data_IF_091999527560
#
_entry.id   IF_091999527560
#
_cell.length_a   1.000
_cell.length_b   1.000
_cell.length_c   1.000
_cell.angle_alpha   90.00
_cell.angle_beta   90.00
_cell.angle_gamma   90.00
#
_symmetry.space_group_name_H-M   'P 1'
#
loop_
_entity.id
_entity.type
_entity.pdbx_description
1 polymer ?
#
# COMPACT_ATOMS: atom_id res chain seq x y z
N UNK A 1 1.91 18.15 2.66
CA UNK A 1 2.85 19.63 2.84
C UNK A 1 1.94 20.69 2.30
N UNK A 2 2.26 21.88 3.57
CA UNK A 2 1.89 23.03 3.53
C UNK A 2 1.17 23.74 2.63
N UNK A 3 1.82 23.63 1.23
CA UNK A 3 1.73 24.38 -0.27
C UNK A 3 -0.20 23.08 -0.33
N UNK A 4 0.09 22.20 -0.48
CA UNK A 4 -1.21 21.75 -1.06
C UNK A 4 -2.69 21.54 0.05
N UNK A 5 -1.75 22.12 1.22
CA UNK A 5 -3.22 22.71 2.55
C UNK A 5 -3.46 23.81 1.84
N UNK A 6 -2.56 25.31 1.44
CA UNK A 6 -2.65 25.84 1.00
C UNK A 6 -3.70 26.42 0.09
N UNK A 7 -3.26 25.33 -0.99
CA UNK A 7 -4.03 24.90 -2.35
C UNK A 7 -5.39 24.46 -1.89
N UNK A 8 -5.74 23.67 -0.87
CA UNK A 8 -6.97 23.07 -0.82
C UNK A 8 -8.23 24.14 -0.33
N UNK A 9 -7.29 24.64 1.06
CA UNK A 9 -7.40 26.34 1.46
C UNK A 9 -8.65 26.90 0.64
N UNK A 10 -7.57 27.51 -0.35
CA UNK A 10 -8.11 28.17 -1.51
C UNK A 10 -9.00 28.10 -2.26
N UNK A 11 -9.35 26.82 -2.47
CA UNK A 11 -10.55 26.29 -3.00
C UNK A 11 -12.22 26.10 -2.54
N UNK A 12 -11.46 26.54 -1.27
CA UNK A 12 -12.69 26.32 -0.15
C UNK A 12 -12.90 25.15 0.72
N UNK A 13 -11.91 24.12 0.42
CA UNK A 13 -12.07 22.92 1.03
C UNK A 13 -11.72 23.13 3.16
N UNK A 14 -12.28 22.84 4.03
CA UNK A 14 -12.27 22.56 5.16
C UNK A 14 -12.17 21.05 5.88
N UNK A 15 -10.03 21.21 6.25
CA UNK A 15 -10.11 20.01 7.08
C UNK A 15 -9.21 20.68 8.22
N UNK A 16 -9.07 19.47 9.09
CA UNK A 16 -8.05 19.50 10.61
C UNK A 16 -7.62 18.42 10.12
N UNK A 17 -6.36 18.40 11.67
CA UNK A 17 -5.00 17.14 11.08
C UNK A 17 -6.04 16.22 12.19
N UNK A 18 -5.74 15.29 11.74
CA UNK A 18 -5.83 13.73 12.65
C UNK A 18 -4.65 13.43 13.32
N UNK A 19 -5.13 13.41 14.72
CA UNK A 19 -4.23 13.42 15.47
C UNK A 19 -3.47 12.01 15.98
N UNK A 20 -3.68 10.79 14.91
CA UNK A 20 -2.80 9.70 15.18
C UNK A 20 -2.01 9.60 13.89
N UNK A 21 -1.72 10.44 13.06
CA UNK A 21 -0.64 10.60 12.05
C UNK A 21 -0.53 12.61 11.60
N UNK A 22 0.77 12.65 11.64
CA UNK A 22 1.02 14.17 10.66
C UNK A 22 0.72 14.01 9.44
N UNK A 23 0.89 13.23 8.73
CA UNK A 23 0.04 12.76 7.22
C UNK A 23 -1.39 12.66 6.84
N UNK A 24 -2.11 12.64 7.80
CA UNK A 24 -3.49 12.49 7.68
C UNK A 24 -4.76 13.97 7.75
N UNK A 25 -5.57 13.73 7.34
CA UNK A 25 -6.06 15.45 7.87
C UNK A 25 -8.05 14.39 7.34
N UNK A 26 -8.75 15.02 8.66
CA UNK A 26 -10.17 15.06 8.14
C UNK A 26 -10.82 15.96 7.45
N UNK A 27 -11.41 15.69 6.32
CA UNK A 27 -12.45 16.44 5.46
C UNK A 27 -13.66 16.73 6.92
N UNK A 28 -13.46 18.22 6.35
CA UNK A 28 -15.14 19.00 7.79
C UNK A 28 -15.66 19.15 6.28
N UNK A 29 -15.66 20.19 5.67
CA UNK A 29 -16.83 20.60 4.69
C UNK A 29 -15.62 20.47 3.29
N UNK A 30 -16.86 20.60 2.37
CA UNK A 30 -16.17 20.64 0.36
C UNK A 30 -17.43 21.22 -0.18
N UNK A 31 -16.90 22.50 -1.13
CA UNK A 31 -17.69 22.90 -1.86
C UNK A 31 -17.82 22.18 -2.81
N UNK A 32 -17.26 21.02 -3.23
CA UNK A 32 -17.24 20.17 -4.38
C UNK A 32 -16.72 18.63 -4.16
N UNK A 33 -17.10 17.46 -4.82
CA UNK A 33 -16.14 16.32 -4.23
C UNK A 33 -14.80 16.37 -4.45
N UNK A 34 -13.96 16.14 -3.16
CA UNK A 34 -12.69 16.48 -3.05
C UNK A 34 -12.19 15.64 -3.90
N UNK A 35 -12.65 14.34 -4.16
CA UNK A 35 -11.68 13.98 -6.03
C UNK A 35 -11.55 14.31 -6.88
N UNK A 36 -12.44 15.82 -7.24
CA UNK A 36 -12.55 16.49 -8.05
C UNK A 36 -11.26 18.04 -8.39
N UNK A 37 -10.83 17.69 -7.17
CA UNK A 37 -10.04 18.97 -7.02
C UNK A 37 -8.76 18.55 -7.52
N UNK A 38 -7.74 19.58 -7.59
CA UNK A 38 -6.12 19.77 -8.42
C UNK A 38 -5.41 19.14 -7.68
N UNK A 39 -5.54 19.27 -5.95
CA UNK A 39 -5.00 18.16 -5.02
C UNK A 39 -4.71 16.69 -5.33
N UNK A 40 -6.17 16.01 -5.35
CA UNK A 40 -6.58 15.25 -5.67
C UNK A 40 -6.31 14.30 -7.13
N UNK A 41 -6.17 15.35 -8.65
CA UNK A 41 -5.85 14.80 -9.67
C UNK A 41 -4.43 14.60 -9.85
N UNK A 42 -3.42 15.52 -9.58
CA UNK A 42 -2.26 15.18 -9.27
C UNK A 42 -1.27 14.38 -7.92
N UNK A 43 -2.41 13.40 -7.86
CA UNK A 43 -1.82 12.80 -6.14
C UNK A 43 -1.25 13.64 -5.16
N UNK A 44 -1.09 14.59 -5.53
CA UNK A 44 -0.97 15.00 -3.61
C UNK A 44 -1.44 14.49 -2.35
N UNK A 45 -2.80 14.22 -2.53
CA UNK A 45 -3.86 13.55 -1.67
C UNK A 45 -4.32 12.20 -2.06
N UNK A 46 -4.43 11.16 -1.28
CA UNK A 46 -5.10 9.97 -1.05
C UNK A 46 -6.37 9.95 -0.48
N UNK A 47 -7.73 9.63 -1.14
CA UNK A 47 -8.90 9.84 0.27
C UNK A 47 -9.23 8.34 0.37
N UNK A 48 -9.42 8.18 1.78
CA UNK A 48 -9.63 7.31 2.08
C UNK A 48 -10.73 6.77 3.70
N UNK A 49 -11.08 5.78 3.98
CA UNK A 49 -11.23 6.16 5.45
C UNK A 49 -10.49 5.81 6.39
N UNK A 50 -10.49 6.60 7.56
CA UNK A 50 -10.16 7.44 8.76
C UNK A 50 -8.77 5.67 9.13
N UNK A 51 -9.86 4.53 9.66
CA UNK A 51 -9.38 3.36 10.24
C UNK A 51 -8.26 2.22 9.08
N UNK A 52 -8.57 2.59 7.70
CA UNK A 52 -7.98 1.86 6.76
C UNK A 52 -6.14 2.34 6.66
N UNK A 53 -6.14 3.71 7.38
CA UNK A 53 -4.72 4.34 7.86
C UNK A 53 -4.15 3.38 8.84
N UNK A 54 -4.31 2.88 9.70
CA UNK A 54 -4.17 2.25 11.06
C UNK A 54 -3.18 0.82 10.57
N UNK A 55 -3.36 0.07 9.79
CA UNK A 55 -2.93 -1.12 9.61
C UNK A 55 -1.81 -0.52 9.00
N UNK A 56 -1.20 -0.09 7.97
CA UNK A 56 0.14 0.57 7.89
C UNK A 56 1.02 1.34 8.69
N UNK A 57 0.31 2.34 9.79
CA UNK A 57 0.71 2.76 10.80
C UNK A 57 1.18 1.64 12.12
N UNK A 58 0.43 0.93 12.09
CA UNK A 58 0.57 -0.42 13.07
C UNK A 58 2.00 -0.83 13.27
N UNK A 59 2.14 -1.25 11.32
CA UNK A 59 3.31 -2.25 11.17
C UNK A 59 4.79 -1.46 11.20
N UNK A 60 4.47 -0.13 10.76
CA UNK A 60 5.59 0.87 11.12
C UNK A 60 6.94 0.36 10.50
N UNK A 61 6.95 0.32 9.07
CA UNK A 61 8.15 -0.53 8.79
C UNK A 61 9.50 0.73 8.87
N UNK A 62 10.44 0.45 9.34
CA UNK A 62 11.80 0.83 9.20
C UNK A 62 11.78 1.80 7.53
N UNK A 63 12.39 2.99 7.76
CA UNK A 63 13.11 3.65 6.34
C UNK A 63 13.47 1.93 5.45
N UNK A 64 14.11 2.32 4.06
CA UNK A 64 14.49 1.12 3.56
C UNK A 64 13.75 -0.58 3.64
N UNK A 65 13.02 -0.55 4.32
CA UNK A 65 12.74 -1.59 4.33
C UNK A 65 12.29 -2.48 3.31
N UNK A 66 12.08 -3.51 2.72
CA UNK A 66 11.18 -4.52 2.18
C UNK A 66 9.95 -4.55 2.53
N UNK A 67 8.94 -4.13 1.85
CA UNK A 67 7.53 -4.26 2.52
C UNK A 67 6.56 -5.36 1.87
N UNK A 68 5.64 -6.51 1.93
CA UNK A 68 5.22 -6.94 1.16
C UNK A 68 3.72 -6.45 1.50
N UNK A 69 3.27 -6.23 0.54
CA UNK A 69 1.20 -5.65 0.89
C UNK A 69 0.55 -6.97 -0.04
N UNK A 70 -0.15 -8.26 0.57
CA UNK A 70 -0.32 -9.35 0.28
C UNK A 70 -1.96 -9.52 -0.60
N UNK A 71 -2.41 -8.14 -0.42
CA UNK A 71 -3.75 -7.96 -0.66
C UNK A 71 -4.28 -6.95 -1.20
N UNK A 72 -3.25 -5.99 -1.89
CA UNK A 72 -2.99 -4.05 -2.47
C UNK A 72 -3.84 -3.49 -2.79
N UNK A 73 -4.81 -4.23 -3.66
CA UNK A 73 -5.72 -3.37 -3.79
C UNK A 73 -7.13 -2.58 -3.20
N UNK A 74 -7.18 -1.63 -3.38
CA UNK A 74 -7.05 -0.52 -4.02
C UNK A 74 -6.04 0.36 -4.11
N UNK A 75 -5.07 0.16 -3.16
CA UNK A 75 -3.33 0.49 -2.92
C UNK A 75 -3.31 1.56 -1.87
N UNK A 76 -4.32 2.01 -1.33
CA UNK A 76 -4.73 2.86 0.03
C UNK A 76 -3.51 2.79 1.10
N UNK A 77 -3.24 1.28 1.64
CA UNK A 77 -2.61 0.41 2.32
C UNK A 77 -0.70 0.97 1.46
N UNK A 78 -0.97 0.06 0.69
CA UNK A 78 0.77 0.08 0.23
C UNK A 78 0.80 1.53 -0.74
N UNK A 79 0.22 2.44 -0.49
CA UNK A 79 0.66 3.87 -0.91
C UNK A 79 0.96 4.64 0.50
N UNK A 80 0.31 4.10 1.50
CA UNK A 80 1.05 4.82 2.77
C UNK A 80 2.14 3.84 2.94
N UNK A 81 2.51 2.85 3.34
CA UNK A 81 3.58 2.06 3.55
C UNK A 81 5.12 2.46 2.11
N UNK A 82 4.48 2.68 1.09
CA UNK A 82 5.22 3.30 0.17
C UNK A 82 6.27 4.29 0.89
N UNK A 83 4.88 5.47 1.65
CA UNK A 83 5.81 6.89 2.31
C UNK A 83 6.84 6.46 3.23
N UNK A 84 6.05 4.73 4.15
CA UNK A 84 7.04 5.26 5.30
C UNK A 84 7.88 4.05 5.34
N UNK A 85 8.00 3.59 4.14
CA UNK A 85 9.64 3.17 3.81
C UNK A 85 10.69 3.77 2.92
N UNK A 86 9.97 5.06 2.48
CA UNK A 86 10.51 6.41 1.73
C UNK A 86 11.41 5.22 0.26
N UNK A 87 12.37 5.99 0.03
CA UNK A 87 12.66 6.47 -1.49
C UNK A 87 13.45 5.18 -1.64
N UNK A 88 14.00 4.57 -0.62
CA UNK A 88 15.51 3.77 -0.43
C UNK A 88 14.63 2.30 -0.33
N UNK A 89 13.02 2.22 0.11
CA UNK A 89 12.51 0.49 0.66
C UNK A 89 12.07 0.50 -0.59
N UNK A 90 11.16 -0.32 -0.28
CA UNK A 90 10.51 -1.41 -1.77
C UNK A 90 9.07 -2.10 -1.13
N UNK A 91 7.87 -1.80 -1.67
CA UNK A 91 6.90 -2.14 -1.61
C UNK A 91 6.58 -2.94 -2.53
N UNK A 92 6.24 -4.17 -2.53
CA UNK A 92 5.63 -5.41 -3.55
C UNK A 92 4.00 -5.34 -3.11
N UNK A 93 2.98 -4.72 -4.26
CA UNK A 93 1.88 -4.90 -3.94
C UNK A 93 0.96 -6.15 -5.19
N UNK A 94 0.47 -7.00 -4.32
CA UNK A 94 0.04 -8.19 -4.52
C UNK A 94 -1.72 -8.30 -5.09
N UNK A 95 -1.74 -8.35 -6.23
CA UNK A 95 -3.50 -8.27 -6.52
C UNK A 95 -3.75 -9.51 -7.21
N UNK A 96 -4.91 -10.48 -7.47
CA UNK A 96 -4.87 -11.49 -8.48
C UNK A 96 -5.59 -11.55 -9.74
N UNK A 97 -6.86 -10.23 -9.12
CA UNK A 97 -7.60 -9.67 -9.96
C UNK A 97 -7.10 -8.65 -11.03
N UNK A 98 -7.25 -9.26 -12.54
CA UNK A 98 -6.71 -7.95 -13.04
C UNK A 98 -7.52 -6.87 -12.94
N UNK A 99 -8.87 -6.56 -12.95
CA UNK A 99 -9.35 -4.75 -12.89
C UNK A 99 -8.71 -4.93 -11.80
N UNK A 100 -9.00 -5.28 -10.62
CA UNK A 100 -8.53 -4.37 -9.06
C UNK A 100 -6.95 -4.14 -9.26
N UNK A 101 -6.17 -5.59 -9.71
CA UNK A 101 -4.92 -4.87 -9.80
C UNK A 101 -4.67 -3.41 -10.80
N UNK A 102 -5.39 -3.43 -12.34
CA UNK A 102 -5.64 -2.09 -12.77
C UNK A 102 -5.88 -0.82 -12.36
N UNK A 103 -6.68 -1.05 -10.92
CA UNK A 103 -6.95 0.16 -10.16
C UNK A 103 -6.04 0.86 -9.02
N UNK A 104 -5.43 -0.33 -8.60
CA UNK A 104 -3.65 -0.16 -8.09
C UNK A 104 -2.78 0.21 -8.67
N UNK A 105 -2.67 -0.53 -9.81
CA UNK A 105 -1.67 0.48 -10.36
C UNK A 105 -1.72 2.02 -10.63
N UNK A 106 -2.78 2.77 -11.43
CA UNK A 106 -3.31 3.49 -11.28
C UNK A 106 -3.47 4.28 -10.48
N UNK A 107 -3.78 3.90 -9.05
CA UNK A 107 -3.44 4.57 -8.20
C UNK A 107 -2.67 4.97 -7.53
N UNK A 108 -1.59 3.86 -7.56
CA UNK A 108 0.17 4.29 -7.40
C UNK A 108 0.61 5.24 -8.07
N UNK A 109 0.43 4.81 -9.82
CA UNK A 109 1.17 5.98 -10.58
C UNK A 109 0.43 7.46 -10.62
N UNK A 110 -0.60 7.84 -10.11
CA UNK A 110 -1.08 8.62 -9.46
C UNK A 110 -0.21 9.58 -8.39
N UNK A 111 -0.54 8.95 -7.42
CA UNK A 111 0.63 8.99 -6.33
C UNK A 111 2.31 9.26 -6.31
N UNK A 112 2.87 8.57 -7.34
CA UNK A 112 4.19 9.01 -7.98
C UNK A 112 5.08 8.02 -6.93
N UNK A 113 4.73 7.11 -6.94
CA UNK A 113 5.42 6.04 -5.95
C UNK A 113 6.01 4.87 -6.32
N UNK A 114 7.46 5.19 -6.67
CA UNK A 114 8.63 5.02 -7.05
C UNK A 114 9.15 3.74 -6.88
N UNK A 115 8.76 3.56 -5.72
CA UNK A 115 9.37 2.21 -4.86
C UNK A 115 8.36 1.63 -4.70
N UNK A 116 7.31 1.59 -4.91
CA UNK A 116 5.65 0.68 -5.26
C UNK A 116 6.04 -0.08 -6.33
N UNK A 117 5.81 -1.37 -6.32
CA UNK A 117 5.90 -2.09 -8.04
C UNK A 117 4.84 -3.31 -7.25
N UNK A 118 3.96 -3.96 -8.43
CA UNK A 118 2.77 -4.73 -7.90
C UNK A 118 3.62 -5.86 -9.24
N UNK A 119 2.39 -7.16 -8.57
CA UNK A 119 2.27 -8.40 -9.07
C UNK A 119 1.22 -9.08 -8.68
N UNK A 120 0.76 -10.10 -9.48
CA UNK A 120 -0.48 -10.88 -9.93
C UNK A 120 -0.30 -12.11 -9.74
N UNK A 121 -0.40 -12.78 -8.45
CA UNK A 121 -0.32 -13.74 -8.10
C UNK A 121 -1.52 -14.47 -6.83
N UNK A 122 -1.92 -15.75 -6.92
CA UNK A 122 -2.43 -15.74 -5.98
C UNK A 122 -2.11 -15.94 -4.46
N UNK A 123 -2.73 -15.09 -3.95
CA UNK A 123 -1.82 -14.62 -2.34
C UNK A 123 -1.20 -16.18 -1.43
N UNK A 124 -2.04 -16.97 -1.94
CA UNK A 124 -1.86 -17.83 -1.04
C UNK A 124 -0.83 -18.80 -1.38
N UNK A 125 -0.09 -18.51 -2.65
CA UNK A 125 1.18 -19.34 -3.46
C UNK A 125 1.96 -18.11 -4.52
N UNK A 126 2.48 -17.37 -3.58
CA UNK A 126 3.18 -16.18 -4.16
C UNK A 126 4.74 -17.42 -4.45
N UNK A 127 5.11 -17.39 -5.18
CA UNK A 127 6.80 -17.50 -6.04
C UNK A 127 7.59 -16.72 -5.56
N UNK A 128 7.72 -16.30 -3.86
CA UNK A 128 8.36 -15.74 -3.27
C UNK A 128 9.03 -16.34 -2.70
N UNK A 129 10.86 -16.25 -1.98
CA UNK A 129 11.87 -16.93 -1.26
C UNK A 129 11.10 -16.57 -0.35
N UNK A 130 11.28 -18.45 0.98
CA UNK A 130 11.45 -17.78 2.34
C UNK A 130 12.26 -17.44 3.22
N UNK A 131 11.54 -16.54 4.32
CA UNK A 131 12.09 -15.68 5.10
C UNK A 131 12.21 -14.52 4.82
N UNK A 132 11.89 -13.87 3.30
CA UNK A 132 12.73 -12.77 2.75
C UNK A 132 12.18 -11.07 2.90
N UNK A 133 11.01 -11.03 3.51
CA UNK A 133 10.17 -9.96 3.65
C UNK A 133 10.48 -9.69 5.17
N UNK A 134 10.72 -8.24 5.45
CA UNK A 134 11.25 -7.42 6.40
C UNK A 134 9.99 -7.16 7.66
N UNK A 135 8.59 -6.85 6.41
CA UNK A 135 7.25 -6.94 6.79
C UNK A 135 6.55 -6.92 5.95
N UNK A 136 5.74 -7.55 6.69
CA UNK A 136 3.66 -8.10 5.81
C UNK A 136 3.23 -7.72 6.12
N UNK A 137 1.90 -6.77 5.25
CA UNK A 137 0.58 -6.55 5.86
C UNK A 137 0.03 -7.38 4.75
N UNK A 138 -1.10 -8.35 5.53
CA UNK A 138 -2.27 -8.79 5.25
C UNK A 138 -3.67 -8.11 5.49
N UNK A 139 -3.91 -7.32 4.48
CA UNK A 139 -5.21 -7.53 4.58
C UNK A 139 -6.86 -7.95 3.36
N UNK A 140 -7.12 -9.37 4.05
CA UNK A 140 -7.41 -10.36 3.01
C UNK A 140 -8.89 -10.15 3.09
N UNK A 141 -9.15 -10.66 1.70
CA UNK A 141 -10.93 -10.72 1.76
C UNK A 141 -11.21 -10.65 2.92
N UNK A 142 -12.48 -10.33 3.04
CA UNK A 142 -13.21 -10.79 4.32
C UNK A 142 -14.99 -10.17 4.10
N UNK A 143 -15.78 -10.83 5.15
CA UNK A 143 -17.13 -10.52 4.91
C UNK A 143 -16.87 -9.19 4.62
N UNK A 144 -16.90 -7.74 5.36
CA UNK A 144 -16.94 -6.67 5.31
C UNK A 144 -18.00 -5.96 5.97
N UNK A 145 -18.70 -6.95 7.40
CA UNK A 145 -19.56 -6.30 8.74
C UNK A 145 -19.05 -4.89 9.06
N UNK A 146 -17.98 -4.77 9.42
CA UNK A 146 -17.74 -3.22 9.51
C UNK A 146 -18.05 -2.18 8.70
N UNK A 147 -18.65 -2.08 7.56
CA UNK A 147 -18.88 -1.43 6.27
C UNK A 147 -20.33 -1.38 5.78
N UNK A 148 -21.25 -2.24 6.85
CA UNK A 148 -22.67 -1.98 6.66
C UNK A 148 -23.15 -0.83 6.29
N UNK A 149 -22.82 0.65 6.46
CA UNK A 149 -23.13 1.77 6.12
C UNK A 149 -23.30 2.21 4.81
N UNK A 150 -21.89 1.36 4.14
CA UNK A 150 -21.85 1.71 2.63
C UNK A 150 -22.23 0.35 1.94
N UNK A 151 -22.30 -0.83 2.58
CA UNK A 151 -22.85 -2.42 1.89
C UNK A 151 -23.67 -3.23 2.90
N UNK A 152 -24.65 -2.48 3.22
CA UNK A 152 -25.87 -3.46 4.04
C UNK A 152 -26.04 -4.61 4.02
N UNK A 153 -25.89 -5.36 2.64
CA UNK A 153 -26.05 -6.56 1.87
C UNK A 153 -24.95 -7.84 2.62
N UNK A 154 -23.76 -6.72 3.33
CA UNK A 154 -22.63 -7.61 3.28
C UNK A 154 -22.86 -8.77 4.27
N UNK A 155 -23.59 -7.91 5.91
CA UNK A 155 -24.07 -9.64 6.59
C UNK A 155 -25.13 -10.91 5.85
N UNK A 156 -26.02 -10.03 5.30
CA UNK A 156 -26.44 -11.51 4.53
C UNK A 156 -26.19 -12.17 3.65
N UNK A 157 -25.33 -11.76 3.05
CA UNK A 157 -23.93 -12.50 1.67
C UNK A 157 -23.06 -13.54 2.74
N UNK A 158 -22.80 -13.20 3.93
CA UNK A 158 -21.74 -14.02 4.22
C UNK A 158 -22.82 -14.73 5.53
N UNK A 159 -23.28 -15.51 6.09
CA UNK A 159 -24.00 -15.95 7.27
C UNK A 159 -23.43 -17.58 6.97
N UNK A 160 -23.19 -17.92 8.17
CA UNK A 160 -23.35 -19.15 8.28
C UNK A 160 -22.37 -20.06 7.22
N UNK A 161 -22.28 -20.93 6.88
CA UNK A 161 -21.46 -21.99 5.92
C UNK A 161 -20.76 -21.05 5.05
N UNK A 162 -21.68 -20.20 4.20
CA UNK A 162 -21.02 -19.56 3.77
C UNK A 162 -19.68 -18.88 3.71
N UNK A 163 -19.34 -18.91 5.45
CA UNK A 163 -18.17 -17.80 5.61
C UNK A 163 -16.77 -18.70 5.69
N UNK A 164 -17.52 -19.97 5.99
CA UNK A 164 -16.11 -21.35 5.96
C UNK A 164 -15.05 -21.16 4.71
N UNK A 165 -15.28 -20.77 3.69
CA UNK A 165 -14.57 -20.95 2.20
C UNK A 165 -13.04 -19.62 2.88
N UNK A 166 -14.45 -18.28 3.14
CA UNK A 166 -13.34 -16.99 3.66
C UNK A 166 -12.31 -17.55 4.72
N UNK A 167 -12.78 -18.16 5.70
CA UNK A 167 -11.90 -18.39 6.87
C UNK A 167 -11.05 -18.99 6.52
N UNK A 168 -11.25 -20.38 5.52
CA UNK A 168 -9.83 -21.46 4.98
C UNK A 168 -8.87 -20.56 3.95
N UNK A 169 -9.39 -19.50 3.02
CA UNK A 169 -8.61 -18.85 2.93
C UNK A 169 -7.89 -17.64 3.15
N UNK A 170 -8.57 -16.88 4.52
CA UNK A 170 -7.59 -16.61 5.36
C UNK A 170 -6.67 -16.84 5.91
N UNK A 171 -6.53 -18.19 6.58
CA UNK A 171 -5.73 -19.30 6.72
C UNK A 171 -4.62 -19.21 5.91
N UNK A 172 -4.88 -19.47 4.40
CA UNK A 172 -3.72 -19.60 3.68
C UNK A 172 -2.80 -18.96 3.40
N UNK A 173 -3.70 -17.69 3.31
CA UNK A 173 -2.76 -15.99 2.94
C UNK A 173 -1.66 -16.07 4.85
N UNK A 174 -2.31 -15.90 5.88
CA UNK A 174 -1.44 -15.71 6.87
C UNK A 174 -0.21 -16.78 6.92
N UNK A 175 -0.81 -18.30 6.57
CA UNK A 175 0.20 -19.63 6.43
C UNK A 175 1.68 -18.93 5.25
N UNK A 176 1.51 -18.09 4.24
CA UNK A 176 2.11 -17.97 3.17
C UNK A 176 2.62 -16.47 3.77
N UNK A 177 1.71 -15.70 4.71
CA UNK A 177 2.20 -14.46 5.10
C UNK A 177 3.80 -14.96 6.19
N UNK A 178 3.62 -15.89 7.08
CA UNK A 178 4.76 -16.32 7.85
C UNK A 178 5.66 -17.08 7.11
N UNK A 179 5.42 -18.17 6.10
CA UNK A 179 6.05 -18.23 5.13
C UNK A 179 7.37 -17.46 4.64
N UNK A 180 6.84 -16.27 4.46
CA UNK A 180 7.68 -15.41 3.39
C UNK A 180 8.17 -14.19 4.73
N UNK A 181 7.53 -14.33 5.65
CA UNK A 181 8.17 -12.71 6.76
C UNK A 181 9.78 -13.72 7.13
N UNK A 182 11.28 -13.20 7.47
CA UNK A 182 11.98 -13.09 8.03
C UNK A 182 11.74 -13.74 9.91
N UNK A 183 12.74 -14.21 10.16
CA UNK A 183 13.06 -14.14 11.68
C UNK A 183 12.71 -12.89 11.93
N UNK A 184 12.44 -12.19 13.26
CA UNK A 184 12.18 -10.91 13.95
C UNK A 184 11.22 -10.12 12.91
N UNK A 185 10.68 -10.09 11.75
CA UNK A 185 9.71 -9.34 10.96
C UNK A 185 8.51 -9.38 11.71
N UNK A 186 7.75 -8.39 10.99
CA UNK A 186 6.55 -7.99 11.31
C UNK A 186 5.74 -8.19 10.49
N UNK A 187 4.40 -9.04 10.99
CA UNK A 187 3.14 -8.96 10.06
C UNK A 187 1.65 -8.03 11.08
N UNK A 188 1.22 -7.35 10.28
CA UNK A 188 -0.06 -6.67 10.50
C UNK A 188 -1.09 -7.52 9.73
N UNK A 189 -2.07 -8.07 10.48
CA UNK A 189 -3.31 -8.87 10.04
C UNK A 189 -4.37 -7.98 10.33
N UNK A 190 -4.91 -7.05 9.11
CA UNK A 190 -6.34 -6.47 9.18
C UNK A 190 -7.22 -6.82 8.28
N UNK A 191 -8.34 -6.19 9.46
CA UNK A 191 -9.97 -6.87 8.53
C UNK A 191 -10.73 -5.37 8.40
N UNK A 192 -11.58 -5.27 7.48
CA UNK A 192 -12.97 -4.58 7.58
C UNK A 192 -14.42 -5.12 8.11
N UNK A 193 -13.99 -5.79 8.64
CA UNK A 193 -15.49 -6.72 9.13
C UNK A 193 -15.18 -6.81 11.00
N UNK A 194 -16.44 -7.32 11.87
CA UNK A 194 -16.68 -6.85 13.06
C UNK A 194 -16.69 -8.73 13.49
N UNK A 195 -16.23 -9.11 12.53
CA UNK A 195 -17.01 -10.76 12.67
C UNK A 195 -15.47 -11.11 14.12
N UNK A 196 -16.09 -12.24 14.86
CA UNK A 196 -14.50 -12.85 15.35
C UNK A 196 -14.00 -14.02 14.91
N UNK A 197 -14.46 -14.98 14.19
CA UNK A 197 -13.92 -16.04 13.80
C UNK A 197 -12.74 -15.71 12.12
N UNK A 198 -13.06 -14.26 11.33
CA UNK A 198 -12.10 -13.49 10.74
C UNK A 198 -10.92 -12.60 11.19
N UNK A 199 -11.15 -12.32 12.63
CA UNK A 199 -10.55 -11.26 13.57
C UNK A 199 -9.54 -12.47 14.69
N UNK A 200 -10.54 -12.55 15.91
CA UNK A 200 -9.50 -12.68 16.63
C UNK A 200 -9.09 -14.63 16.28
N UNK A 201 -9.95 -15.41 15.96
CA UNK A 201 -9.99 -16.83 15.17
C UNK A 201 -8.98 -16.95 14.53
N UNK A 202 -8.61 -15.82 13.70
CA UNK A 202 -7.74 -16.21 12.53
C UNK A 202 -6.28 -15.16 13.55
N UNK A 203 -6.39 -14.41 14.34
CA UNK A 203 -5.24 -14.50 15.26
C UNK A 203 -4.44 -15.47 16.34
N UNK A 204 -5.66 -16.20 16.74
CA UNK A 204 -5.38 -17.62 17.22
C UNK A 204 -4.87 -18.37 16.76
N UNK A 205 -5.03 -18.49 15.26
CA UNK A 205 -4.75 -19.67 14.26
C UNK A 205 -3.09 -18.99 14.15
N UNK A 206 -2.58 -17.67 13.91
CA UNK A 206 -1.16 -17.35 13.75
C UNK A 206 -0.54 -17.55 15.16
N UNK A 207 -0.85 -17.33 16.16
CA UNK A 207 0.02 -17.67 17.15
C UNK A 207 -0.14 -19.56 17.36
N UNK A 208 -0.94 -19.92 17.39
CA UNK A 208 -1.43 -21.17 18.06
C UNK A 208 -0.62 -22.38 16.89
N UNK A 209 -1.05 -22.02 15.95
CA UNK A 209 -0.78 -22.63 14.35
C UNK A 209 0.55 -22.83 13.66
N UNK A 210 0.90 -21.48 13.97
CA UNK A 210 2.32 -20.77 12.77
C UNK A 210 3.59 -20.38 13.94
N UNK A 211 2.80 -20.33 15.08
CA UNK A 211 4.25 -19.56 16.06
C UNK A 211 4.75 -18.32 16.13
N UNK A 212 3.75 -17.67 15.58
CA UNK A 212 3.72 -15.95 15.48
C UNK A 212 3.54 -15.66 17.44
N UNK A 213 4.02 -14.16 17.24
CA UNK A 213 4.09 -13.67 18.70
C UNK A 213 3.16 -12.46 18.50
N UNK A 214 1.89 -12.31 19.69
CA UNK A 214 1.69 -11.04 19.31
C UNK A 214 2.25 -9.93 20.25
N UNK A 215 2.45 -8.95 19.04
CA UNK A 215 2.63 -7.33 19.80
C UNK A 215 1.80 -6.58 20.31
N UNK A 216 1.35 -6.32 21.24
CA UNK A 216 0.23 -5.27 22.01
C UNK A 216 0.80 -3.81 20.88
N UNK A 217 -0.42 -3.68 20.79
CA UNK A 217 -0.76 -2.26 20.01
C UNK A 217 -1.26 -1.02 21.15
N UNK A 218 -0.74 -0.12 21.04
CA UNK A 218 -1.16 1.18 21.89
C UNK A 218 -2.59 1.90 21.14
N UNK A 219 -3.30 2.11 21.72
CA UNK A 219 -4.67 2.73 20.91
C UNK A 219 -4.36 4.01 20.39
N UNK A 220 -4.67 4.07 19.25
CA UNK A 220 -4.29 5.01 18.48
C UNK A 220 -5.06 6.31 18.62
N UNK A 221 -4.65 7.45 19.19
CA UNK A 221 -5.45 8.85 19.66
C UNK A 221 -6.50 9.05 18.65
N UNK A 222 -7.81 9.66 18.84
CA UNK A 222 -8.95 9.86 17.86
C UNK A 222 -9.74 9.22 17.37
N UNK A 223 -9.18 7.75 17.94
CA UNK A 223 -10.02 6.22 17.53
C UNK A 223 -10.71 6.02 19.38
N UNK A 224 -11.60 5.44 19.24
CA UNK A 224 -12.32 4.21 20.07
C UNK A 224 -11.87 3.21 19.91
N UNK A 225 -11.85 2.07 20.89
CA UNK A 225 -11.71 0.47 20.52
C UNK A 225 -12.47 -0.16 21.62
N UNK A 226 -13.28 -1.37 21.25
CA UNK A 226 -13.70 -2.17 21.74
C UNK A 226 -12.65 -2.87 22.30
N UNK A 227 -13.22 -3.83 23.12
CA UNK A 227 -12.68 -4.97 23.70
C UNK A 227 -12.30 -6.34 22.56
N UNK A 228 -11.42 -6.85 22.85
CA UNK A 228 -11.23 -8.16 21.75
C UNK A 228 -12.11 -8.95 22.65
N UNK A 229 -12.68 -9.78 22.16
CA UNK A 229 -13.94 -10.74 22.12
C UNK A 229 -13.56 -12.24 22.29
N UNK A 230 -12.20 -12.49 22.16
CA UNK A 230 -11.85 -13.74 22.44
C UNK A 230 -10.58 -13.72 23.42
N UNK A 231 -10.25 -14.44 24.28
CA UNK A 231 -9.06 -13.94 25.36
C UNK A 231 -7.92 -14.65 24.97
N UNK A 232 -6.32 -14.28 25.19
CA UNK A 232 -5.61 -14.22 24.19
C UNK A 232 -5.17 -13.29 22.90
N UNK A 233 -6.03 -12.67 22.84
CA UNK A 233 -5.85 -11.62 21.81
C UNK A 233 -6.20 -10.31 22.47
N UNK A 234 -5.72 -10.23 23.87
CA UNK A 234 -5.56 -8.96 24.16
C UNK A 234 -4.03 -7.95 23.51
N UNK A 235 -4.48 -6.86 23.68
CA UNK A 235 -3.55 -5.86 22.80
C UNK A 235 -3.61 -5.83 20.99
N UNK A 236 -4.45 -6.51 20.92
CA UNK A 236 -5.29 -6.23 19.03
C UNK A 236 -6.20 -5.21 19.26
N UNK A 237 -6.63 -4.43 18.23
CA UNK A 237 -7.30 -2.96 18.27
C UNK A 237 -8.33 -3.73 17.48
N UNK A 238 -10.24 -3.23 17.96
CA UNK A 238 -10.88 -3.54 17.98
C UNK A 238 -11.64 -2.18 17.31
N UNK A 239 -11.69 -1.24 16.29
CA UNK A 239 -12.22 0.15 16.04
C UNK A 239 -13.92 0.42 16.35
N UNK A 240 -14.48 0.70 17.02
CA UNK A 240 -15.42 1.22 17.40
C UNK A 240 -16.18 2.24 16.46
N UNK A 241 -16.71 1.75 15.77
CA UNK A 241 -17.50 2.33 14.22
C UNK A 241 -18.25 3.69 14.93
N UNK A 242 -19.08 3.95 15.10
CA UNK A 242 -19.72 4.86 15.83
C UNK A 242 -19.37 5.69 16.77
N UNK A 243 -18.53 5.10 17.55
CA UNK A 243 -17.69 6.11 18.81
C UNK A 243 -16.53 6.85 18.39
N UNK A 244 -15.83 5.93 16.70
CA UNK A 244 -14.38 6.71 16.37
C UNK A 244 -15.12 7.53 14.89
N UNK A 245 -16.50 7.33 14.85
CA UNK A 245 -16.61 7.76 13.34
C UNK A 245 -15.86 7.85 12.21
N UNK A 246 -15.45 5.89 12.33
CA UNK A 246 -14.72 5.67 11.04
C UNK A 246 -15.71 4.19 10.83
N UNK A 247 -15.00 3.82 9.61
CA UNK A 247 -15.17 2.28 9.78
C UNK A 247 -14.98 1.42 11.04
N UNK A 248 -15.47 0.18 10.96
CA UNK A 248 -14.98 -0.87 12.04
C UNK A 248 -14.01 -1.58 11.45
N UNK A 249 -13.14 -1.78 11.78
CA UNK A 249 -11.75 -2.36 11.73
C UNK A 249 -10.76 -3.17 12.51
N UNK A 250 -10.45 -4.63 12.33
CA UNK A 250 -9.76 -5.09 13.18
C UNK A 250 -7.92 -5.17 12.76
N UNK A 251 -7.29 -5.15 13.65
CA UNK A 251 -5.88 -4.43 13.58
C UNK A 251 -5.28 -5.83 14.73
N UNK A 252 -4.36 -6.69 14.29
CA UNK A 252 -3.37 -7.30 15.11
C UNK A 252 -1.66 -7.61 14.51
N UNK A 253 -1.00 -7.10 14.99
CA UNK A 253 0.14 -7.23 15.41
C UNK A 253 1.19 -8.22 15.84
N UNK A 254 1.79 -8.78 14.76
CA UNK A 254 2.56 -10.49 15.16
C UNK A 254 3.85 -10.04 14.48
N UNK A 255 4.70 -11.21 14.87
CA UNK A 255 5.90 -10.53 14.78
C UNK A 255 6.76 -12.28 14.96
N UNK A 256 7.31 -12.67 13.96
CA UNK A 256 7.72 -14.18 13.51
C UNK A 256 8.78 -14.25 14.47
N UNK A 257 9.20 -15.27 15.56
CA UNK A 257 10.22 -15.55 16.49
C UNK A 257 11.45 -15.41 15.53
N UNK A 258 12.90 -15.30 16.35
CA UNK A 258 14.09 -15.20 15.60
C UNK A 258 14.63 -13.90 16.07
N UNK A 259 16.05 -13.92 15.59
CA UNK A 259 16.48 -12.84 15.61
C UNK A 259 16.93 -12.46 13.97
N UNK A 260 17.26 -11.04 13.66
CA UNK A 260 17.11 -11.01 12.27
C UNK A 260 18.57 -11.04 11.76
N UNK A 261 18.82 -12.31 11.10
CA UNK A 261 19.70 -11.85 10.16
C UNK A 261 19.75 -11.49 9.18
N UNK A 262 20.54 -10.16 8.48
CA UNK A 262 20.40 -9.35 7.51
C UNK A 262 20.12 -10.26 6.44
N UNK A 263 19.37 -10.43 5.61
CA UNK A 263 18.65 -11.23 4.40
C UNK A 263 20.17 -10.71 3.57
N UNK A 264 20.93 -11.84 3.30
CA UNK A 264 22.00 -11.91 2.00
C UNK A 264 21.32 -11.19 0.52
N UNK A 265 21.80 -9.60 -0.06
CA UNK A 265 21.31 -9.29 -1.05
C UNK A 265 20.41 -10.43 -1.88
N UNK A 266 19.96 -10.81 -2.32
CA UNK A 266 19.60 -11.63 -3.40
C UNK A 266 20.30 -11.59 -4.87
N UNK A 267 21.01 -12.20 -5.26
CA UNK A 267 21.71 -11.89 -6.54
C UNK A 267 20.86 -11.15 -7.67
N UNK A 268 21.52 -10.02 -7.91
CA UNK A 268 20.45 -9.62 -9.26
C UNK A 268 19.77 -10.47 -10.22
N UNK A 269 18.57 -10.88 -9.89
CA UNK A 269 17.37 -11.79 -10.40
C UNK A 269 17.56 -11.02 -11.88
N UNK A 270 18.39 -11.32 -12.81
CA UNK A 270 18.36 -11.27 -14.84
C UNK A 270 16.97 -11.23 -15.36
N UNK A 271 15.93 -11.72 -14.65
CA UNK A 271 15.00 -12.25 -15.35
C UNK A 271 13.93 -11.52 -15.31
N UNK A 272 13.79 -10.85 -14.64
CA UNK A 272 12.37 -9.39 -14.84
C UNK A 272 12.67 -8.70 -16.24
N UNK A 273 13.65 -8.91 -16.62
CA UNK A 273 14.27 -8.40 -17.85
C UNK A 273 14.27 -9.03 -19.00
N UNK A 274 13.72 -10.11 -18.99
CA UNK A 274 13.56 -10.83 -20.64
C UNK A 274 12.06 -9.91 -20.96
N UNK A 275 11.42 -9.68 -20.76
CA UNK A 275 10.50 -8.80 -21.51
C UNK A 275 10.34 -7.45 -21.39
N UNK A 276 11.14 -6.71 -21.16
CA UNK A 276 11.57 -5.21 -20.69
C UNK A 276 12.97 -5.04 -21.59
N UNK A 277 12.97 -4.06 -22.53
CA UNK A 277 13.94 -3.72 -23.18
C UNK A 277 14.34 -2.08 -22.69
N UNK A 278 15.75 -2.04 -21.86
CA UNK A 278 16.32 -1.36 -21.41
C UNK A 278 16.61 0.11 -21.78
N UNK A 279 16.32 0.98 -21.07
CA UNK A 279 16.42 2.52 -22.04
C UNK A 279 17.59 3.48 -21.15
N UNK A 280 18.54 3.79 -21.90
CA UNK A 280 19.40 4.99 -20.92
C UNK A 280 18.70 5.62 -19.97
N UNK A 281 18.79 6.25 -18.94
CA UNK A 281 18.19 7.32 -18.22
C UNK A 281 18.52 8.57 -19.02
N UNK A 282 19.63 8.67 -19.79
CA UNK A 282 19.59 10.72 -20.47
C UNK A 282 18.20 10.16 -21.77
N UNK A 283 17.58 9.33 -22.07
CA UNK A 283 16.83 9.55 -22.71
C UNK A 283 15.66 10.15 -22.24
N UNK A 284 15.23 10.46 -20.98
CA UNK A 284 14.51 11.29 -19.95
C UNK A 284 14.63 12.61 -20.20
N UNK A 285 15.73 13.42 -20.34
CA UNK A 285 16.37 14.49 -20.61
C UNK A 285 15.97 15.04 -22.08
N UNK A 286 15.94 14.30 -23.09
CA UNK A 286 14.86 14.91 -24.43
C UNK A 286 14.15 15.37 -24.13
N UNK A 287 13.00 14.64 -23.17
CA UNK A 287 11.39 15.53 -22.64
C UNK A 287 11.57 16.18 -21.70
N UNK A 288 12.43 17.10 -21.15
CA UNK A 288 12.34 17.71 -19.89
C UNK A 288 12.76 17.31 -18.71
N UNK A 289 12.56 15.71 -18.91
CA UNK A 289 12.14 15.31 -17.12
C UNK A 289 13.60 14.97 -16.74
N UNK A 290 14.01 15.24 -15.53
CA UNK A 290 15.13 15.10 -14.98
C UNK A 290 15.39 13.51 -14.55
N UNK A 291 16.64 13.11 -15.19
CA UNK A 291 16.95 11.40 -14.60
C UNK A 291 17.58 11.62 -12.94
N UNK A 292 18.20 12.54 -12.80
CA UNK A 292 18.69 13.34 -11.18
C UNK A 292 17.80 12.86 -10.03
N UNK A 293 16.02 13.08 -10.59
CA UNK A 293 15.44 13.27 -9.26
C UNK A 293 14.83 11.89 -9.25
N UNK A 294 15.70 10.37 -10.09
CA UNK A 294 15.30 9.55 -10.25
C UNK A 294 15.55 8.38 -9.04
N UNK A 295 14.92 7.72 -7.83
CA UNK A 295 16.17 7.10 -6.92
C UNK A 295 16.89 5.81 -7.56
N UNK A 296 18.15 5.35 -7.31
CA UNK A 296 18.43 3.94 -7.76
C UNK A 296 17.56 3.33 -8.26
N UNK A 297 17.94 2.71 -9.79
CA UNK A 297 16.91 1.62 -10.49
C UNK A 297 17.36 1.70 -12.35
N UNK A 298 16.16 1.18 -12.94
CA UNK A 298 16.63 1.29 -14.29
C UNK A 298 15.07 1.40 -15.00
N UNK A 299 15.38 2.02 -15.84
CA UNK A 299 14.43 2.47 -16.97
C UNK A 299 14.49 1.16 -18.08
N UNK A 300 12.84 0.65 -17.98
CA UNK A 300 12.45 -0.23 -19.12
C UNK A 300 11.25 0.29 -19.94
N UNK A 301 11.17 -0.36 -21.22
CA UNK A 301 9.67 -0.19 -22.02
C UNK A 301 9.17 -1.90 -21.72
N UNK A 302 8.12 -1.73 -21.77
CA UNK A 302 7.36 -3.24 -21.61
C UNK A 302 6.06 -3.15 -22.54
N UNK A 303 6.14 -3.53 -23.89
CA UNK A 303 4.97 -3.57 -24.53
C UNK A 303 5.25 -1.97 -25.42
N UNK A 304 4.64 -0.73 -24.88
CA UNK A 304 4.43 0.89 -25.53
C UNK A 304 4.49 1.44 -24.22
N UNK A 305 4.69 1.02 -23.02
CA UNK A 305 4.80 1.83 -22.08
C UNK A 305 6.13 1.65 -21.03
N UNK A 306 6.52 3.33 -20.67
CA UNK A 306 8.20 3.32 -20.16
C UNK A 306 7.27 3.02 -18.78
N UNK A 307 8.68 1.98 -17.89
CA UNK A 307 8.65 1.85 -16.45
C UNK A 307 9.67 2.22 -16.10
N UNK A 308 9.15 2.69 -14.18
CA UNK A 308 11.03 2.75 -13.64
C UNK A 308 11.06 1.42 -12.58
N UNK A 309 12.25 1.02 -13.13
CA UNK A 309 12.16 -0.18 -11.96
C UNK A 309 13.24 -0.06 -10.78
N UNK A 310 12.97 -0.19 -9.64
CA UNK A 310 13.71 0.59 -8.58
C UNK A 310 14.75 -0.62 -8.27
N UNK A 311 15.84 -0.47 -7.72
CA UNK A 311 16.69 -1.00 -7.80
C UNK A 311 16.40 -2.28 -6.21
N UNK A 312 16.10 -1.95 -5.98
CA UNK A 312 15.67 -2.33 -4.68
C UNK A 312 15.21 -3.54 -5.10
N UNK A 313 13.75 -3.82 -5.89
CA UNK A 313 12.86 -4.26 -6.42
C UNK A 313 13.84 -5.35 -7.60
N UNK A 314 14.70 -5.04 -8.14
CA UNK A 314 16.01 -5.93 -9.06
C UNK A 314 16.72 -6.46 -8.18
N UNK A 315 17.35 -6.13 -7.01
CA UNK A 315 17.63 -7.00 -6.01
C UNK A 315 16.99 -8.24 -5.21
N UNK A 316 15.53 -7.44 -4.91
CA UNK A 316 14.84 -8.42 -4.21
C UNK A 316 14.13 -9.70 -4.83
N UNK A 317 13.64 -9.20 -5.87
CA UNK A 317 12.38 -10.08 -6.16
C UNK A 317 12.95 -11.16 -6.98
N UNK A 318 12.58 -12.32 -7.22
CA UNK A 318 13.53 -13.05 -7.87
C UNK A 318 12.86 -13.21 -9.44
N UNK A 319 13.43 -13.77 -10.17
CA UNK A 319 13.50 -13.75 -11.78
C UNK A 319 11.99 -14.95 -12.20
N UNK A 320 11.54 -15.55 -11.54
CA UNK A 320 10.26 -16.33 -11.71
C UNK A 320 9.05 -15.47 -11.35
N UNK A 321 9.34 -14.08 -10.54
CA UNK A 321 8.16 -13.14 -10.41
C UNK A 321 8.31 -11.83 -11.29
N UNK A 322 6.58 -12.30 -12.14
CA UNK A 322 6.20 -11.33 -13.29
C UNK A 322 5.69 -9.98 -12.28
N UNK A 323 6.66 -9.06 -12.09
CA UNK A 323 6.25 -7.87 -11.27
C UNK A 323 6.40 -6.46 -12.32
N UNK A 324 5.53 -5.31 -12.03
CA UNK A 324 5.92 -4.28 -12.49
C UNK A 324 6.10 -2.83 -11.68
N UNK A 325 7.11 -2.25 -12.66
CA UNK A 325 7.21 -0.73 -12.40
C UNK A 325 6.58 -0.02 -12.01
N UNK A 326 6.30 1.36 -11.59
CA UNK A 326 5.31 2.30 -12.25
C UNK A 326 6.04 2.80 -13.37
N UNK A 327 4.85 3.41 -14.10
CA UNK A 327 4.50 3.58 -15.47
C UNK A 327 4.95 4.72 -15.51
N UNK A 328 5.89 5.34 -16.36
CA UNK A 328 5.90 6.81 -16.44
C UNK A 328 5.63 7.71 -17.47
N UNK A 329 5.37 6.54 -18.62
CA UNK A 329 4.89 7.46 -19.97
C UNK A 329 4.81 6.28 -20.82
N UNK A 330 4.19 6.64 -22.33
CA UNK A 330 3.79 6.03 -23.37
C UNK A 330 5.21 6.33 -24.33
N UNK A 331 5.92 5.20 -24.55
CA UNK A 331 7.03 5.01 -25.87
C UNK A 331 6.18 4.59 -26.96
N UNK A 332 6.93 5.75 -27.86
CA UNK A 332 6.22 5.63 -29.58
C UNK A 332 7.40 5.89 -30.19
N UNK A 333 6.91 5.29 -31.68
CA UNK A 333 8.55 5.83 -32.52
C UNK A 333 8.86 6.92 -32.32
N UNK A 334 8.02 7.78 -32.16
CA UNK A 334 8.17 9.77 -32.08
C UNK A 334 9.04 10.07 -30.96
N UNK A 335 9.28 9.28 -29.75
CA UNK A 335 9.19 9.33 -28.19
C UNK A 335 8.79 8.79 -27.38
N UNK A 336 8.81 9.59 -26.26
CA UNK A 336 7.99 9.60 -25.15
C UNK A 336 6.60 10.48 -25.04
N UNK A 337 5.60 10.05 -24.64
CA UNK A 337 4.68 10.76 -23.93
C UNK A 337 4.17 10.34 -22.65
N UNK A 338 5.17 11.54 -21.67
CA UNK A 338 5.05 11.64 -20.30
C UNK A 338 3.68 11.03 -19.90
N UNK A 339 3.42 10.48 -18.76
CA UNK A 339 2.43 10.70 -18.23
C UNK A 339 1.79 12.07 -17.50
N UNK A 340 0.37 12.46 -17.50
CA UNK A 340 0.25 14.10 -17.06
C UNK A 340 0.09 14.16 -16.16
N UNK A 341 0.22 13.05 -15.37
CA UNK A 341 0.21 13.13 -13.47
C UNK A 341 1.88 13.07 -13.26
N UNK A 342 2.95 13.05 -14.21
CA UNK A 342 3.79 12.89 -13.59
C UNK A 342 4.65 13.91 -13.26
N UNK A 343 5.31 13.74 -11.93
CA UNK A 343 6.22 15.05 -11.44
C UNK A 343 7.08 14.64 -10.37
N UNK A 344 7.00 13.43 -10.09
CA UNK A 344 8.51 12.62 -9.49
C UNK A 344 9.80 12.90 -10.19
N UNK A 345 9.48 13.33 -11.66
CA UNK A 345 10.95 13.62 -12.51
C UNK A 345 10.35 15.18 -12.83
N UNK A 346 9.69 16.13 -12.39
CA UNK A 346 10.02 17.48 -12.82
C UNK A 346 10.79 18.38 -11.83
N UNK A 347 10.92 18.47 -12.40
CA UNK A 347 12.50 20.00 -11.93
C UNK A 347 11.88 20.72 -11.00
N UNK A 348 12.24 20.79 -9.79
CA UNK A 348 11.26 21.97 -9.30
C UNK A 348 11.00 23.44 -9.33
N UNK A 349 12.41 23.87 -9.86
CA UNK A 349 12.53 25.13 -10.78
C UNK A 349 12.46 24.82 -12.48
N UNK A 350 11.40 24.15 -13.05
CA UNK A 350 11.55 24.45 -14.20
C UNK A 350 11.68 25.70 -15.20
N UNK A 351 12.79 25.76 -16.07
CA UNK A 351 13.57 26.97 -16.52
C UNK A 351 11.78 27.28 -17.53
N UNK A 352 11.10 26.46 -17.91
CA UNK A 352 9.84 26.56 -19.39
C UNK A 352 8.27 26.29 -18.81
N UNK A 353 8.39 25.38 -17.44
CA UNK A 353 6.49 26.09 -17.28
C UNK A 353 6.15 27.15 -16.87
N UNK A 354 5.16 27.43 -17.48
CA UNK A 354 4.57 28.73 -16.94
C UNK A 354 3.92 28.31 -15.51
N UNK A 355 3.98 29.26 -14.37
CA UNK A 355 4.04 29.41 -13.34
C UNK A 355 2.24 30.21 -13.55
N UNK A 356 1.43 29.22 -12.67
CA UNK A 356 0.38 29.90 -12.56
C UNK A 356 0.44 30.28 -11.35
N UNK A 357 0.05 31.97 -10.92
CA UNK A 357 0.22 32.23 -10.21
C UNK A 357 -1.71 31.80 -9.57
N UNK A 358 -1.55 31.41 -8.20
CA UNK A 358 -2.36 30.73 -7.39
C UNK A 358 -3.48 32.39 -7.30
N UNK A 359 -3.24 33.34 -7.35
CA UNK A 359 -4.26 34.54 -7.37
C UNK A 359 -4.99 34.53 -8.92
N UNK A 360 -5.23 33.56 -9.89
CA UNK A 360 -5.21 34.07 -11.07
C UNK A 360 -6.40 32.99 -11.37
N UNK A 361 -6.56 31.93 -10.20
CA UNK A 361 -7.44 31.24 -9.99
C UNK A 361 -8.79 31.21 -8.90
#
# INVERSE_FOLDING_TARGET
TPLVEALLRAQGYVFAPEPFSPFCRRLLAEPRPLGSSLAAFFGYIYIQDRSSMLPPLALNPAPGAAVLDMCASPGSKTGLLAQLVGREGLVLGNEPARPRLANLRRNLAALNLLQAVTCSWPGESLPLPDASWDAVLLDPPCSGWGTTDKNPQAIKRWQGDRLKPMLELQRKLLTEASRLLRPGGKLVYSTCTTNVDENEGQVRFAVEGLGLEPIPLEPFPGFVFAAPELPGCEGTLRVDEDASNAQGFYIALLRKPGDSAAVPGLARGTAATAAYRAIPPAFLAEFGLSPALLPPGDLAVFEDSLHFLPAPALAHLPAAVRWQGMALGKASAQGLIPSVRLRALLDPEPQRIPRLDVDDV
#
